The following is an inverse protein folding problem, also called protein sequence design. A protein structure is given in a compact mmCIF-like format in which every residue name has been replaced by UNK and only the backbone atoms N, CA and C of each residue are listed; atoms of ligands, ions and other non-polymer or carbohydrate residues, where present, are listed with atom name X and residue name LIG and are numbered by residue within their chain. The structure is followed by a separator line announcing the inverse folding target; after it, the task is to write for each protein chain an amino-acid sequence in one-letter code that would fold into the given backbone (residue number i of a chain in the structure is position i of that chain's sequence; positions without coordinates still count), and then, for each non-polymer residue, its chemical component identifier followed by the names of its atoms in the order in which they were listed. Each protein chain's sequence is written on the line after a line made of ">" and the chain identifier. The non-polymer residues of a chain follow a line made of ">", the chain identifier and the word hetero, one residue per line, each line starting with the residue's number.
data_IF_900974756650
#
_entry.id   IF_900974756650
#
_cell.length_a   1.000
_cell.length_b   1.000
_cell.length_c   1.000
_cell.angle_alpha   90.00
_cell.angle_beta   90.00
_cell.angle_gamma   90.00
#
_symmetry.space_group_name_H-M   'P 1'
#
loop_
_entity.id
_entity.type
_entity.pdbx_description
1 polymer ?
#
# COMPACT_ATOMS: atom_id res chain seq x y z
N UNK A 1 -12.69 19.09 -20.46
CA UNK A 1 -12.79 17.86 -20.53
C UNK A 1 -11.44 17.26 -20.55
N UNK A 2 -10.75 17.00 -19.84
CA UNK A 2 -9.49 16.25 -19.81
C UNK A 2 -9.40 15.38 -19.95
N UNK A 3 -8.89 14.56 -21.33
CA UNK A 3 -8.16 13.24 -21.42
C UNK A 3 -7.88 13.09 -21.24
N UNK A 4 -8.14 11.80 -20.42
CA UNK A 4 -6.93 11.02 -18.97
C UNK A 4 -5.70 10.94 -19.43
N UNK A 5 -4.81 10.71 -18.79
CA UNK A 5 -3.42 10.58 -19.17
C UNK A 5 -2.96 9.30 -19.59
N UNK A 6 -2.63 8.56 -20.82
CA UNK A 6 -2.73 7.35 -21.13
C UNK A 6 -3.46 7.02 -22.80
N UNK A 7 -2.92 6.02 -22.96
CA UNK A 7 -3.14 5.24 -23.87
C UNK A 7 -4.81 4.43 -23.47
N UNK A 8 -5.70 3.01 -24.51
CA UNK A 8 -6.84 3.24 -24.25
C UNK A 8 -6.51 1.47 -23.16
N UNK A 9 -5.60 1.12 -23.13
CA UNK A 9 -5.18 0.58 -21.81
C UNK A 9 -5.58 0.94 -20.53
N UNK A 10 -5.64 1.87 -20.52
CA UNK A 10 -5.67 2.86 -18.79
C UNK A 10 -7.38 2.19 -18.82
N UNK A 11 -8.75 2.72 -19.64
CA UNK A 11 -10.14 2.44 -19.03
C UNK A 11 -10.03 0.79 -19.29
N UNK A 12 -9.66 0.32 -20.79
CA UNK A 12 -9.80 -1.22 -20.00
C UNK A 12 -9.32 -2.10 -18.94
N UNK A 13 -8.38 -1.63 -18.73
CA UNK A 13 -7.78 -2.50 -17.25
C UNK A 13 -8.87 -1.55 -15.97
N UNK A 14 -8.90 -0.47 -15.81
CA UNK A 14 -10.18 0.14 -15.11
C UNK A 14 -11.65 -0.92 -14.86
N UNK A 15 -12.13 -1.03 -16.29
CA UNK A 15 -13.13 -1.41 -16.77
C UNK A 15 -13.28 -3.47 -16.61
N UNK A 16 -11.82 -4.11 -16.92
CA UNK A 16 -11.77 -5.13 -16.57
C UNK A 16 -11.52 -5.25 -15.48
N UNK A 17 -11.11 -4.76 -14.48
CA UNK A 17 -10.53 -5.06 -12.89
C UNK A 17 -11.88 -5.76 -12.43
N UNK A 18 -13.05 -4.75 -12.07
CA UNK A 18 -13.97 -5.44 -11.46
C UNK A 18 -14.66 -6.94 -11.91
N UNK A 19 -14.53 -6.98 -13.21
CA UNK A 19 -15.00 -8.86 -14.21
C UNK A 19 -13.35 -9.23 -13.33
N UNK A 20 -12.57 -8.77 -13.35
CA UNK A 20 -11.53 -9.65 -13.15
C UNK A 20 -12.02 -10.09 -10.93
N UNK A 21 -12.00 -9.25 -10.14
CA UNK A 21 -12.48 -9.13 -9.15
C UNK A 21 -14.26 -10.42 -8.81
N UNK A 22 -14.74 -10.10 -9.31
CA UNK A 22 -16.22 -10.76 -9.47
C UNK A 22 -15.55 -12.75 -10.08
N UNK A 23 -14.51 -12.76 -11.33
CA UNK A 23 -14.20 -14.14 -11.44
C UNK A 23 -13.82 -14.40 -9.82
N UNK A 24 -12.28 -13.88 -9.28
CA UNK A 24 -12.12 -14.68 -8.18
C UNK A 24 -12.37 -14.95 -7.15
N UNK A 25 -14.07 -14.09 -6.67
CA UNK A 25 -14.77 -14.35 -5.88
C UNK A 25 -15.79 -15.72 -6.30
N UNK A 26 -15.70 -15.71 -7.77
CA UNK A 26 -16.66 -17.35 -8.09
C UNK A 26 -15.47 -18.37 -7.89
N UNK A 27 -14.37 -18.19 -8.16
CA UNK A 27 -13.26 -19.13 -7.90
C UNK A 27 -12.49 -19.67 -6.88
N UNK A 28 -12.23 -18.84 -5.64
CA UNK A 28 -11.73 -18.49 -4.39
C UNK A 28 -12.82 -17.97 -3.23
N UNK A 29 -12.12 -18.71 -1.86
CA UNK A 29 -12.79 -18.28 -1.11
C UNK A 29 -12.76 -17.00 -0.79
N UNK A 30 -13.44 -16.20 -0.01
CA UNK A 30 -13.75 -14.41 -0.22
C UNK A 30 -12.39 -13.95 0.00
N UNK A 31 -12.09 -14.38 1.41
CA UNK A 31 -10.63 -14.08 1.95
C UNK A 31 -9.22 -14.00 0.92
N UNK A 32 -9.51 -15.02 0.26
CA UNK A 32 -8.20 -15.40 -1.03
C UNK A 32 -8.64 -14.07 -2.02
N UNK A 33 -9.82 -14.01 -2.79
CA UNK A 33 -10.32 -13.52 -3.81
C UNK A 33 -10.26 -11.75 -2.98
N UNK A 34 -10.15 -11.11 -2.02
CA UNK A 34 -10.35 -10.09 -1.35
C UNK A 34 -8.54 -9.63 -1.59
N UNK A 35 -7.76 -10.54 -1.09
CA UNK A 35 -6.02 -10.12 -0.55
C UNK A 35 -5.69 -10.34 -2.05
N UNK A 36 -6.21 -11.70 -2.77
CA UNK A 36 -5.39 -11.50 -4.04
C UNK A 36 -5.85 -9.97 -5.15
N UNK A 37 -7.19 -9.81 -4.84
CA UNK A 37 -7.76 -8.99 -5.96
C UNK A 37 -6.93 -7.25 -5.29
N UNK A 38 -6.81 -7.16 -3.82
CA UNK A 38 -5.97 -6.11 -3.59
C UNK A 38 -4.46 -5.87 -3.95
N UNK A 39 -3.83 -6.99 -3.40
CA UNK A 39 -2.63 -7.23 -4.02
C UNK A 39 -1.97 -6.97 -5.49
N UNK A 40 -3.23 -7.44 -6.33
CA UNK A 40 -2.82 -6.83 -7.81
C UNK A 40 -3.44 -5.76 -8.12
N UNK A 41 -4.28 -5.58 -7.86
CA UNK A 41 -5.03 -4.02 -8.34
C UNK A 41 -3.32 -3.03 -7.75
N UNK A 42 -2.95 -3.50 -6.49
CA UNK A 42 -2.13 -2.56 -5.83
C UNK A 42 -0.67 -2.12 -7.37
N UNK A 43 -0.38 -3.75 -7.59
CA UNK A 43 0.45 -3.86 -7.87
C UNK A 43 0.98 -3.72 -9.75
N UNK A 44 -0.78 -3.87 -10.77
CA UNK A 44 -0.54 -3.42 -11.93
C UNK A 44 -1.61 -2.61 -12.22
N UNK A 45 -2.73 -1.90 -11.10
CA UNK A 45 -3.59 -0.97 -11.82
C UNK A 45 -2.99 0.45 -11.83
N UNK A 46 -3.75 1.04 -13.02
CA UNK A 46 -2.21 2.42 -13.60
C UNK A 46 -2.98 3.53 -12.79
N UNK A 47 -2.09 4.69 -12.39
CA UNK A 47 -1.82 5.37 -11.53
C UNK A 47 -2.72 6.62 -12.15
N UNK A 48 -3.60 6.39 -12.50
CA UNK A 48 -4.54 7.57 -13.40
C UNK A 48 -5.91 8.05 -12.93
N UNK A 49 -5.74 9.12 -12.75
CA UNK A 49 -7.02 9.72 -12.11
C UNK A 49 -8.13 10.28 -13.37
N UNK A 50 -9.14 10.08 -12.65
CA UNK A 50 -10.36 10.39 -13.73
C UNK A 50 -11.55 10.77 -12.68
N UNK A 51 -11.70 11.96 -12.47
CA UNK A 51 -12.77 12.79 -12.09
C UNK A 51 -14.18 12.36 -12.48
N UNK A 52 -14.05 10.80 -11.69
CA UNK A 52 -15.92 10.15 -12.15
C UNK A 52 -16.63 10.54 -10.68
N UNK A 53 -17.76 11.55 -11.04
CA UNK A 53 -18.61 11.42 -9.67
C UNK A 53 -18.23 11.87 -8.44
N UNK A 54 -17.09 12.41 -8.36
CA UNK A 54 -16.25 13.28 -6.89
C UNK A 54 -15.81 12.16 -6.23
N UNK A 55 -15.13 10.89 -7.02
CA UNK A 55 -14.01 9.95 -6.91
C UNK A 55 -12.90 10.59 -7.65
N UNK A 56 -11.63 11.13 -7.16
CA UNK A 56 -10.70 10.88 -7.66
C UNK A 56 -9.91 10.38 -7.27
N UNK A 57 -9.69 9.55 -6.47
CA UNK A 57 -8.14 8.47 -6.42
C UNK A 57 -8.54 7.16 -6.88
N UNK A 58 -8.96 7.21 -8.41
CA UNK A 58 -9.01 6.34 -9.18
C UNK A 58 -8.98 4.94 -9.27
N UNK A 59 -7.90 4.64 -8.63
CA UNK A 59 -6.50 3.42 -8.37
C UNK A 59 -7.21 2.76 -7.27
N UNK A 60 -7.28 3.32 -6.09
CA UNK A 60 -7.85 2.93 -4.71
C UNK A 60 -9.49 2.83 -4.48
N UNK A 61 -10.34 4.13 -5.30
CA UNK A 61 -11.33 3.43 -5.70
C UNK A 61 -11.48 2.39 -6.58
N UNK A 62 -11.48 1.95 -7.36
CA UNK A 62 -11.40 0.99 -8.59
C UNK A 62 -11.41 -0.12 -7.59
N UNK A 63 -9.95 -0.60 -6.52
CA UNK A 63 -9.84 -1.40 -5.98
C UNK A 63 -11.02 -1.81 -4.91
N UNK A 64 -11.29 -1.30 -4.43
CA UNK A 64 -12.23 -1.25 -2.68
C UNK A 64 -13.51 -1.37 -3.32
N UNK A 65 -14.07 -0.35 -4.68
CA UNK A 65 -15.46 -0.74 -4.75
C UNK A 65 -16.02 -1.98 -5.98
N UNK A 66 -14.40 -2.16 -6.63
CA UNK A 66 -14.84 -3.74 -7.03
C UNK A 66 -14.80 -4.76 -6.39
N UNK A 67 -14.37 -4.55 -5.08
CA UNK A 67 -13.76 -5.68 -4.20
C UNK A 67 -15.31 -5.71 -3.30
N UNK A 68 -15.56 -4.43 -2.82
CA UNK A 68 -16.71 -4.46 -2.06
C UNK A 68 -18.29 -4.79 -2.92
N UNK A 69 -18.16 -4.44 -4.20
CA UNK A 69 -19.58 -4.77 -5.11
C UNK A 69 -19.66 -6.25 -5.43
N UNK A 70 -18.38 -6.94 -5.17
CA UNK A 70 -18.42 -8.08 -5.46
C UNK A 70 -18.47 -9.41 -4.00
N UNK A 71 -18.27 -8.33 -2.93
CA UNK A 71 -18.46 -8.42 -2.03
C UNK A 71 -19.64 -8.66 -1.23
N UNK A 72 -20.61 -7.89 -1.57
CA UNK A 72 -22.14 -7.60 -1.51
C UNK A 72 -22.74 -8.42 -1.96
N UNK A 73 -22.07 -8.79 -3.51
CA UNK A 73 -22.80 -10.01 -4.72
C UNK A 73 -23.05 -11.51 -4.13
N UNK A 74 -21.49 -12.00 -3.19
CA UNK A 74 -21.38 -13.55 -3.13
C UNK A 74 -21.44 -13.19 -1.56
N UNK A 75 -20.93 -12.14 -0.97
CA UNK A 75 -20.71 -12.45 0.57
C UNK A 75 -21.21 -11.10 1.72
N UNK A 76 -22.75 -10.77 1.34
CA UNK A 76 -23.52 -10.03 1.68
C UNK A 76 -23.26 -9.86 3.50
N UNK A 77 -23.63 -11.21 3.69
CA UNK A 77 -23.84 -11.58 5.36
C UNK A 77 -22.64 -11.07 6.06
N UNK A 78 -21.56 -11.68 5.68
CA UNK A 78 -20.69 -11.51 6.13
C UNK A 78 -20.10 -9.46 6.71
N UNK A 79 -20.79 -8.82 5.23
CA UNK A 79 -20.50 -6.86 5.26
C UNK A 79 -21.83 -6.59 6.26
N UNK A 80 -22.96 -7.40 6.57
CA UNK A 80 -23.96 -6.96 7.82
C UNK A 80 -22.88 -7.35 9.11
N UNK A 81 -21.89 -7.85 9.36
CA UNK A 81 -21.37 -8.42 10.80
C UNK A 81 -20.77 -7.47 11.56
N UNK A 82 -20.35 -6.34 10.51
CA UNK A 82 -19.74 -4.83 11.22
C UNK A 82 -20.32 -4.47 11.97
N UNK A 83 -20.00 -4.31 13.28
CA UNK A 83 -20.23 -3.51 14.48
C UNK A 83 -18.75 -2.63 14.87
N UNK A 84 -19.94 -1.49 15.39
CA UNK A 84 -18.91 -0.47 15.10
C UNK A 84 -17.68 -0.63 16.51
N UNK A 85 -16.71 -0.42 16.66
CA UNK A 85 -15.80 -0.68 18.11
C UNK A 85 -15.33 0.97 18.30
N UNK A 86 -15.00 1.02 19.50
CA UNK A 86 -13.82 1.87 19.95
C UNK A 86 -12.52 2.23 18.97
N UNK A 87 -12.04 1.13 18.49
CA UNK A 87 -10.66 0.98 17.63
C UNK A 87 -11.47 1.41 16.21
N UNK A 88 -12.71 1.86 16.03
CA UNK A 88 -13.21 2.43 14.44
C UNK A 88 -13.43 4.14 14.94
N UNK A 89 -13.15 4.60 16.10
CA UNK A 89 -12.78 5.84 16.16
C UNK A 89 -12.05 7.20 15.81
N UNK A 90 -10.41 6.39 16.03
CA UNK A 90 -9.49 7.22 15.15
C UNK A 90 -9.72 6.77 13.81
N UNK A 91 -10.63 6.00 13.21
CA UNK A 91 -10.86 5.72 11.65
C UNK A 91 -11.50 7.27 10.60
N UNK A 92 -12.23 6.82 12.09
CA UNK A 92 -13.46 8.20 11.73
C UNK A 92 -12.96 9.74 11.79
N UNK A 93 -12.23 9.71 12.76
CA UNK A 93 -11.45 10.95 13.31
C UNK A 93 -10.65 11.42 11.78
N UNK A 94 -10.25 10.63 11.49
CA UNK A 94 -9.32 10.45 10.17
C UNK A 94 -9.63 11.09 8.79
N UNK A 95 -10.63 10.36 8.53
CA UNK A 95 -11.54 10.69 7.80
C UNK A 95 -12.47 11.82 7.64
N UNK A 96 -12.75 12.27 8.83
CA UNK A 96 -13.54 13.89 8.92
C UNK A 96 -12.60 14.90 9.10
N UNK A 97 -11.64 14.45 9.70
CA UNK A 97 -10.51 16.38 9.99
C UNK A 97 -10.13 16.95 8.56
N UNK A 98 -10.30 16.10 7.82
CA UNK A 98 -10.23 16.84 6.08
C UNK A 98 -11.30 18.52 5.96
N UNK A 99 -12.33 18.09 6.42
CA UNK A 99 -14.17 18.68 6.60
C UNK A 99 -13.69 20.48 7.39
N UNK A 100 -13.18 19.85 8.79
CA UNK A 100 -12.73 20.99 9.88
C UNK A 100 -11.36 21.75 9.26
N UNK A 101 -10.54 21.25 8.74
CA UNK A 101 -9.85 22.05 8.37
C UNK A 101 -9.96 22.76 7.00
N UNK A 102 -10.91 22.72 5.80
CA UNK A 102 -11.64 23.49 4.78
C UNK A 102 -12.13 24.38 5.15
N UNK A 103 -12.97 24.04 6.20
CA UNK A 103 -14.38 25.15 6.68
C UNK A 103 -13.06 25.90 8.25
N UNK A 104 -12.20 25.61 8.67
CA UNK A 104 -11.10 26.72 9.34
C UNK A 104 -10.65 27.83 8.63
N UNK A 105 -10.04 27.13 7.27
CA UNK A 105 -9.05 27.79 6.00
C UNK A 105 -10.00 28.52 5.24
N UNK A 106 -11.24 28.85 5.31
CA UNK A 106 -12.27 29.46 4.65
C UNK A 106 -12.34 28.64 3.19
N UNK A 107 -12.16 27.34 2.63
CA UNK A 107 -12.26 26.68 1.41
C UNK A 107 -13.72 26.44 1.02
N UNK A 108 -14.60 26.37 2.10
CA UNK A 108 -15.87 26.37 2.34
C UNK A 108 -16.06 24.71 2.31
N UNK A 109 -17.87 24.76 2.67
CA UNK A 109 -17.84 23.56 3.07
C UNK A 109 -17.72 22.09 1.79
N UNK A 110 -17.83 22.74 1.00
CA UNK A 110 -17.96 21.60 -0.52
C UNK A 110 -16.63 20.87 -0.49
N UNK A 111 -15.76 22.06 -0.39
CA UNK A 111 -13.97 21.53 -0.28
C UNK A 111 -13.99 20.51 0.61
N UNK A 112 -14.46 20.56 2.10
CA UNK A 112 -14.57 19.80 2.85
C UNK A 112 -15.24 18.77 2.83
N UNK A 113 -16.19 18.34 2.14
CA UNK A 113 -17.14 17.33 1.40
C UNK A 113 -16.21 16.57 0.61
N UNK A 114 -15.35 17.23 -0.50
CA UNK A 114 -14.90 16.73 -1.38
C UNK A 114 -13.22 16.11 -1.01
N UNK A 115 -12.90 16.60 0.10
CA UNK A 115 -11.80 15.92 1.03
C UNK A 115 -11.88 14.80 2.31
N UNK A 116 -13.13 14.84 2.60
CA UNK A 116 -13.65 14.18 3.33
C UNK A 116 -13.90 12.61 2.33
N UNK A 117 -14.15 12.64 1.65
CA UNK A 117 -14.67 11.59 0.44
C UNK A 117 -13.70 11.21 0.04
N UNK A 118 -12.61 11.96 -0.32
CA UNK A 118 -11.33 11.32 -1.00
C UNK A 118 -10.68 10.65 -0.16
N UNK A 119 -10.48 11.02 1.10
CA UNK A 119 -9.76 10.88 2.92
C UNK A 119 -10.68 9.00 2.79
N UNK A 120 -11.49 9.08 2.68
CA UNK A 120 -12.51 7.74 2.80
C UNK A 120 -12.44 6.90 2.04
N UNK A 121 -12.38 7.19 0.66
CA UNK A 121 -11.70 6.61 -0.36
C UNK A 121 -10.03 5.98 -0.12
N UNK A 122 -9.40 6.78 -0.15
CA UNK A 122 -7.91 6.76 -0.22
C UNK A 122 -7.70 5.74 1.43
N UNK A 123 -8.46 6.06 2.89
CA UNK A 123 -7.96 4.95 3.65
C UNK A 123 -9.18 4.13 4.32
N UNK A 124 -10.52 4.99 4.63
CA UNK A 124 -11.91 4.83 4.73
C UNK A 124 -12.30 2.97 4.13
N UNK A 125 -12.14 2.98 2.98
CA UNK A 125 -12.99 1.83 2.33
C UNK A 125 -11.23 0.61 3.07
N UNK A 126 -10.21 0.71 2.48
CA UNK A 126 -9.44 -0.38 2.93
C UNK A 126 -9.77 -0.93 4.30
N UNK A 127 -9.86 0.30 5.01
CA UNK A 127 -9.89 -0.10 6.44
C UNK A 127 -10.96 -1.28 6.99
N UNK A 128 -12.40 -0.59 5.80
CA UNK A 128 -13.88 -1.32 6.04
C UNK A 128 -13.34 -2.75 5.85
N UNK A 129 -12.98 -2.76 4.81
CA UNK A 129 -12.58 -4.30 4.03
C UNK A 129 -11.10 -5.30 5.03
N UNK A 130 -10.75 -4.19 5.43
CA UNK A 130 -9.67 -4.88 6.31
C UNK A 130 -10.42 -5.84 7.89
N UNK A 131 -11.04 -5.04 8.43
CA UNK A 131 -11.58 -5.06 9.82
C UNK A 131 -12.84 -6.12 9.38
N UNK A 132 -13.55 -6.33 8.52
CA UNK A 132 -14.24 -7.50 8.10
C UNK A 132 -14.08 -8.63 7.79
N UNK A 133 -13.16 -8.91 6.61
CA UNK A 133 -12.31 -10.16 6.34
C UNK A 133 -11.00 -10.04 7.18
N UNK A 134 -10.28 -9.36 7.47
CA UNK A 134 -8.90 -9.83 7.81
C UNK A 134 -9.34 -9.72 9.93
N UNK A 135 -9.83 -10.00 10.46
CA UNK A 135 -9.98 -9.76 11.71
C UNK A 135 -9.21 -11.18 12.43
N UNK A 136 -9.12 -12.55 11.88
CA UNK A 136 -9.05 -13.53 12.04
C UNK A 136 -7.56 -13.94 12.25
N UNK A 137 -6.93 -14.66 12.62
CA UNK A 137 -5.03 -14.91 12.99
C UNK A 137 -4.92 -15.35 11.54
N UNK A 138 -5.58 -16.58 11.30
CA UNK A 138 -5.81 -17.65 9.73
C UNK A 138 -6.12 -16.25 8.82
N UNK A 139 -6.91 -15.46 8.49
CA UNK A 139 -6.82 -14.28 7.61
C UNK A 139 -5.54 -13.39 7.18
N UNK A 140 -5.19 -13.30 8.32
CA UNK A 140 -3.88 -12.37 8.62
C UNK A 140 -3.05 -13.02 8.32
N UNK A 141 -2.67 -13.95 8.00
CA UNK A 141 -1.88 -15.18 7.68
C UNK A 141 -1.66 -15.52 6.11
N UNK A 142 -3.54 -15.54 5.47
CA UNK A 142 -3.59 -15.34 4.21
C UNK A 142 -2.78 -14.15 3.26
N UNK A 143 -2.93 -13.08 3.97
CA UNK A 143 -2.84 -11.89 3.66
C UNK A 143 -1.26 -11.26 3.54
N UNK A 144 -0.81 -11.87 4.72
CA UNK A 144 1.03 -12.01 4.67
C UNK A 144 1.42 -12.88 3.67
N UNK A 145 0.99 -14.36 3.73
CA UNK A 145 1.89 -15.34 2.23
C UNK A 145 0.91 -14.13 1.20
N UNK A 146 0.04 -13.78 0.92
CA UNK A 146 -0.11 -12.96 -1.08
C UNK A 146 0.29 -11.66 -0.92
N UNK A 147 0.67 -11.10 0.67
CA UNK A 147 1.54 -9.84 0.06
C UNK A 147 3.08 -10.58 -0.20
N UNK A 148 3.63 -11.69 0.61
CA UNK A 148 4.77 -12.15 0.04
C UNK A 148 4.88 -12.33 -1.65
N UNK A 149 4.00 -13.26 -1.96
CA UNK A 149 3.86 -14.11 -3.35
C UNK A 149 3.39 -12.80 -4.41
N UNK A 150 2.86 -11.66 -4.03
CA UNK A 150 3.01 -10.85 -4.92
C UNK A 150 4.26 -9.68 -4.79
N UNK A 151 4.88 -9.70 -3.71
CA UNK A 151 6.32 -8.80 -4.01
C UNK A 151 7.05 -9.69 -4.80
N UNK A 152 7.11 -10.80 -4.55
CA UNK A 152 8.46 -11.94 -5.62
C UNK A 152 8.12 -11.74 -6.88
N UNK A 153 6.18 -12.15 -7.09
CA UNK A 153 6.16 -11.35 -8.76
C UNK A 153 6.23 -10.02 -8.91
N UNK A 154 6.76 -9.08 -7.93
CA UNK A 154 7.16 -8.00 -8.44
C UNK A 154 8.54 -7.94 -9.32
N UNK A 155 8.84 -8.89 -8.59
CA UNK A 155 11.13 -8.63 -8.40
C UNK A 155 11.21 -8.60 -10.19
N UNK A 156 11.13 -9.28 -10.94
CA UNK A 156 11.25 -8.97 -12.75
C UNK A 156 10.99 -7.59 -12.96
N UNK A 157 9.99 -7.22 -12.33
CA UNK A 157 9.64 -5.36 -13.28
C UNK A 157 10.55 -4.62 -12.55
N UNK A 158 11.04 -4.72 -11.25
CA UNK A 158 11.55 -3.64 -10.93
C UNK A 158 13.09 -3.66 -10.91
N UNK A 159 13.58 -5.32 -11.48
CA UNK A 159 15.00 -5.44 -12.04
C UNK A 159 14.72 -5.06 -13.65
N UNK A 160 13.47 -4.81 -14.56
CA UNK A 160 13.29 -4.19 -15.66
C UNK A 160 13.49 -3.07 -15.36
N UNK A 161 13.38 -2.24 -14.69
CA UNK A 161 13.19 -0.54 -14.49
C UNK A 161 14.74 -0.27 -13.65
N UNK A 162 15.42 -1.32 -13.14
CA UNK A 162 16.57 -0.94 -12.63
C UNK A 162 17.86 -0.83 -13.66
N UNK A 163 17.56 -0.90 -14.50
CA UNK A 163 18.51 -1.53 -16.07
C UNK A 163 17.73 -0.70 -17.18
N UNK A 164 16.81 -0.52 -17.28
CA UNK A 164 15.75 0.34 -18.21
C UNK A 164 16.00 2.05 -17.83
N UNK A 165 15.67 2.27 -16.99
CA UNK A 165 15.01 3.47 -16.36
C UNK A 165 13.48 2.91 -16.04
N UNK A 166 12.65 4.49 -15.54
CA UNK A 166 11.22 3.93 -14.99
C UNK A 166 10.35 4.04 -16.19
N UNK A 167 10.28 2.98 -17.34
CA UNK A 167 9.07 3.40 -18.45
C UNK A 167 8.34 2.54 -18.32
N UNK A 168 7.88 1.15 -17.33
CA UNK A 168 7.42 0.30 -17.65
C UNK A 168 5.49 0.73 -17.68
N UNK A 169 5.59 2.01 -17.24
CA UNK A 169 4.08 2.41 -16.70
C UNK A 169 3.47 3.29 -17.94
N UNK A 170 4.76 4.25 -18.84
CA UNK A 170 4.83 4.75 -20.21
C UNK A 170 4.77 3.35 -21.03
N UNK A 171 5.40 2.43 -21.10
CA UNK A 171 4.66 1.55 -22.39
C UNK A 171 3.70 0.70 -22.22
N UNK A 172 3.14 0.62 -20.66
CA UNK A 172 1.78 -0.12 -21.05
C UNK A 172 0.61 0.79 -20.70
N UNK A 173 0.64 2.01 -20.38
CA UNK A 173 -0.37 2.96 -19.87
C UNK A 173 -0.30 4.38 -20.47
N UNK A 174 1.07 4.78 -21.49
CA UNK A 174 1.19 5.71 -22.30
C UNK A 174 1.69 6.74 -21.49
N UNK A 175 2.01 7.20 -19.96
CA UNK A 175 2.31 8.20 -19.81
C UNK A 175 3.19 8.06 -18.41
N UNK A 176 3.68 8.74 -17.33
CA UNK A 176 4.86 8.68 -16.78
C UNK A 176 3.75 9.22 -15.62
N UNK A 177 4.29 8.35 -14.35
CA UNK A 177 3.48 8.66 -13.19
C UNK A 177 3.56 10.04 -12.27
N UNK A 178 4.86 10.30 -12.51
CA UNK A 178 5.77 11.44 -11.64
C UNK A 178 6.66 12.01 -12.68
N UNK A 179 7.15 13.26 -12.39
CA UNK A 179 8.56 13.77 -13.42
C UNK A 179 9.34 13.24 -12.99
N UNK A 180 9.78 12.83 -14.22
CA UNK A 180 11.39 11.54 -14.29
C UNK A 180 12.38 13.04 -13.38
N UNK A 181 12.41 13.61 -13.38
CA UNK A 181 13.57 14.86 -12.61
C UNK A 181 13.38 13.61 -11.03
N UNK A 182 12.39 13.80 -10.23
CA UNK A 182 12.27 13.25 -9.12
C UNK A 182 12.24 11.67 -8.84
N UNK A 183 12.94 11.12 -10.12
CA UNK A 183 13.25 9.72 -10.22
C UNK A 183 14.42 9.66 -9.77
N UNK A 184 15.51 10.50 -10.94
CA UNK A 184 16.76 10.56 -10.78
C UNK A 184 17.80 10.98 -9.26
N UNK A 185 18.67 10.02 -8.74
CA UNK A 185 19.36 10.55 -7.84
C UNK A 185 20.22 10.98 -7.84
N UNK A 186 21.26 11.75 -7.07
CA UNK A 186 22.22 12.67 -7.00
C UNK A 186 23.34 11.63 -7.54
N UNK A 187 23.27 10.76 -7.96
CA UNK A 187 24.04 9.43 -8.27
C UNK A 187 24.40 8.44 -9.57
N UNK A 188 23.33 9.16 -10.44
CA UNK A 188 23.18 7.98 -11.51
C UNK A 188 22.68 7.07 -11.94
N UNK A 189 21.46 6.73 -10.59
CA UNK A 189 20.89 5.28 -10.35
C UNK A 189 19.37 6.06 -10.30
N UNK A 190 18.82 5.12 -11.24
CA UNK A 190 17.42 4.85 -11.34
C UNK A 190 16.70 4.00 -9.93
N UNK A 191 15.41 4.89 -9.51
CA UNK A 191 14.57 3.96 -8.92
C UNK A 191 13.16 3.48 -8.96
N UNK A 192 13.06 2.43 -9.26
CA UNK A 192 12.08 1.78 -9.89
C UNK A 192 10.68 2.35 -9.45
N UNK A 193 10.00 2.50 -10.17
CA UNK A 193 8.52 2.40 -9.78
C UNK A 193 6.99 2.01 -10.09
N UNK A 194 7.74 1.14 -11.31
CA UNK A 194 7.04 0.17 -11.79
C UNK A 194 5.16 0.88 -12.35
N UNK A 195 4.43 0.54 -11.11
CA UNK A 195 2.70 0.66 -11.29
C UNK A 195 2.64 1.35 -10.14
N UNK A 196 3.47 1.70 -9.28
CA UNK A 196 3.19 2.12 -7.82
C UNK A 196 3.18 4.18 -8.43
N UNK A 197 2.91 4.86 -7.29
CA UNK A 197 2.51 6.10 -7.70
C UNK A 197 4.37 7.07 -7.77
N UNK A 198 5.19 6.40 -6.97
CA UNK A 198 6.60 7.15 -6.66
C UNK A 198 7.33 5.97 -6.08
N UNK A 199 8.89 5.77 -6.64
CA UNK A 199 9.64 4.63 -6.55
C UNK A 199 10.04 4.76 -4.61
N UNK A 200 9.42 5.27 -3.92
CA UNK A 200 8.80 5.61 -2.23
C UNK A 200 8.49 3.88 -2.21
N UNK A 201 7.16 4.36 -2.77
CA UNK A 201 6.03 3.49 -2.26
C UNK A 201 6.74 1.57 -2.94
N UNK A 202 6.98 1.50 -4.05
CA UNK A 202 7.74 0.41 -4.61
C UNK A 202 8.45 -0.22 -3.73
N UNK A 203 9.74 1.10 -3.03
CA UNK A 203 10.61 0.79 -2.05
C UNK A 203 9.59 0.09 -1.26
N UNK A 204 8.88 0.83 -0.36
CA UNK A 204 8.10 0.46 1.00
C UNK A 204 7.37 -1.04 0.88
N UNK A 205 6.81 -1.53 -0.82
CA UNK A 205 6.17 -2.16 -0.68
C UNK A 205 7.27 -3.65 -0.85
N UNK A 206 8.57 -3.35 -1.23
CA UNK A 206 9.42 -4.41 -1.44
C UNK A 206 9.89 -4.50 0.17
N UNK A 207 10.02 -3.94 0.90
CA UNK A 207 10.11 -3.75 2.50
C UNK A 207 9.43 -4.70 3.07
N UNK A 208 8.29 -4.15 3.16
CA UNK A 208 6.60 -5.32 3.64
C UNK A 208 7.04 -6.75 2.70
N UNK A 209 7.50 -7.24 2.16
CA UNK A 209 7.61 -8.18 1.54
C UNK A 209 8.57 -9.29 2.62
N UNK A 210 9.96 -8.22 2.25
CA UNK A 210 10.76 -8.82 2.98
C UNK A 210 10.59 -9.21 4.67
N UNK A 211 9.80 -8.00 5.22
CA UNK A 211 9.39 -8.25 6.61
C UNK A 211 8.55 -9.70 6.81
N UNK A 212 7.76 -9.22 6.19
CA UNK A 212 6.61 -10.66 6.29
C UNK A 212 7.40 -12.03 5.83
N UNK A 213 7.99 -11.61 5.16
CA UNK A 213 8.91 -13.19 4.80
C UNK A 213 9.88 -13.58 5.88
N UNK A 214 10.68 -12.42 6.21
CA UNK A 214 11.32 -12.66 7.80
C UNK A 214 10.65 -13.42 8.66
N UNK A 215 9.63 -12.63 9.11
CA UNK A 215 8.64 -12.81 9.99
C UNK A 215 7.93 -14.22 9.67
N UNK A 216 7.18 -14.42 8.63
CA UNK A 216 7.25 -15.94 7.98
C UNK A 216 8.44 -17.19 8.35
N UNK A 217 9.50 -16.58 7.86
CA UNK A 217 10.41 -17.34 8.35
C UNK A 217 10.54 -17.83 9.66
N UNK A 218 10.57 -16.97 10.76
CA UNK A 218 11.35 -16.92 11.74
C UNK A 218 10.07 -17.53 12.63
N UNK A 219 8.71 -17.82 12.15
CA UNK A 219 7.60 -18.34 13.12
C UNK A 219 7.65 -19.51 12.58
N UNK A 220 8.62 -20.36 11.69
CA UNK A 220 7.91 -21.39 10.97
C UNK A 220 6.71 -21.67 9.68
N UNK A 221 5.96 -20.73 9.73
CA UNK A 221 5.02 -20.18 9.21
C UNK A 221 5.07 -20.19 7.35
N UNK A 222 6.36 -19.64 6.71
CA UNK A 222 6.87 -20.04 5.53
C UNK A 222 7.15 -21.57 5.05
N UNK A 223 6.51 -21.82 4.03
CA UNK A 223 6.23 -22.83 3.18
C UNK A 223 7.59 -23.04 3.07
N UNK A 224 8.36 -24.73 2.78
CA UNK A 224 9.61 -25.09 2.50
C UNK A 224 9.53 -24.31 1.08
N UNK A 225 8.34 -24.94 -0.18
CA UNK A 225 8.75 -24.85 -1.56
C UNK A 225 7.64 -23.59 -2.00
N UNK A 226 8.41 -23.40 -2.84
CA UNK A 226 6.90 -21.97 -3.89
C UNK A 226 7.58 -22.27 -4.88
N UNK A 227 6.75 -22.74 -6.14
CA UNK A 227 6.64 -23.04 -7.52
C UNK A 227 7.72 -23.93 -7.67
N UNK A 228 8.37 -24.98 -7.17
CA UNK A 228 9.12 -26.04 -6.69
C UNK A 228 10.61 -25.35 -6.05
N UNK A 229 10.52 -24.02 -6.23
CA UNK A 229 11.66 -23.45 -5.97
C UNK A 229 11.84 -23.07 -3.97
N UNK A 230 12.87 -23.55 -3.21
CA UNK A 230 12.94 -23.58 -1.98
C UNK A 230 12.83 -21.67 -1.53
N UNK A 231 11.78 -21.84 -0.56
CA UNK A 231 11.49 -20.91 -0.26
C UNK A 231 12.23 -19.58 0.57
N UNK A 232 13.60 -19.97 0.92
CA UNK A 232 14.47 -19.51 1.32
C UNK A 232 15.80 -18.94 0.11
N UNK A 233 15.72 -19.42 -1.01
CA UNK A 233 16.28 -18.90 -2.01
C UNK A 233 15.33 -17.57 -2.57
N UNK A 234 14.07 -17.43 -2.64
CA UNK A 234 13.03 -16.75 -2.55
C UNK A 234 13.22 -15.42 -2.10
N UNK A 235 13.04 -15.68 -0.83
CA UNK A 235 13.77 -14.53 0.19
C UNK A 235 14.89 -14.19 0.05
N UNK A 236 16.31 -14.85 0.17
CA UNK A 236 17.28 -14.17 -0.10
C UNK A 236 16.91 -13.44 -1.27
N UNK A 237 16.79 -13.67 -2.84
CA UNK A 237 16.34 -12.75 -4.00
C UNK A 237 15.61 -11.93 -3.60
N UNK A 238 14.91 -11.55 -2.53
CA UNK A 238 13.89 -10.70 -2.46
C UNK A 238 14.66 -9.61 -1.21
N UNK A 239 15.29 -9.85 -0.69
CA UNK A 239 16.39 -9.76 0.24
C UNK A 239 17.64 -8.33 -0.59
N UNK A 240 17.86 -9.17 -1.64
CA UNK A 240 18.99 -8.48 -2.46
C UNK A 240 18.65 -7.71 -3.35
N UNK A 241 17.29 -7.78 -4.04
CA UNK A 241 16.41 -6.77 -4.59
C UNK A 241 16.52 -5.67 -4.13
N UNK A 242 15.61 -5.85 -2.66
CA UNK A 242 15.52 -4.89 -1.44
C UNK A 242 16.69 -4.11 -1.64
N UNK A 243 18.16 -4.64 -1.53
CA UNK A 243 19.12 -3.80 -1.13
C UNK A 243 19.47 -2.63 -2.64
N UNK A 244 19.30 -3.47 -3.97
CA UNK A 244 19.33 -3.17 -5.28
C UNK A 244 18.83 -1.72 -5.99
N UNK A 245 17.25 -1.70 -4.85
CA UNK A 245 16.56 -0.25 -5.01
C UNK A 245 17.32 1.27 -4.35
N UNK A 246 18.36 0.91 -3.49
CA UNK A 246 19.29 1.98 -3.00
C UNK A 246 18.14 2.69 -1.85
N UNK A 247 17.15 2.79 -1.81
CA UNK A 247 16.52 3.28 -0.50
C UNK A 247 16.67 3.42 0.55
N UNK A 248 17.97 4.09 1.43
CA UNK A 248 18.37 4.19 2.53
C UNK A 248 17.03 4.40 3.46
N UNK A 249 15.98 4.84 3.22
CA UNK A 249 14.84 5.64 4.56
C UNK A 249 13.76 3.97 4.13
N UNK A 250 14.00 3.07 3.49
CA UNK A 250 13.01 1.90 3.32
C UNK A 250 14.26 0.70 4.21
N UNK A 251 15.24 0.65 3.94
CA UNK A 251 15.98 -0.20 4.40
C UNK A 251 16.24 0.28 6.35
N UNK A 252 16.01 1.54 6.23
CA UNK A 252 16.23 2.01 7.93
C UNK A 252 15.13 1.63 8.55
N UNK A 253 13.88 1.68 8.04
CA UNK A 253 12.72 1.27 8.53
C UNK A 253 12.78 -0.47 8.91
N UNK A 254 13.20 -1.01 7.52
CA UNK A 254 12.87 -2.68 8.06
C UNK A 254 13.99 -2.83 9.44
N UNK A 255 14.97 -2.04 9.29
CA UNK A 255 15.81 -2.76 10.26
C UNK A 255 15.47 -2.50 11.62
N UNK A 256 14.89 -1.43 11.42
CA UNK A 256 14.02 -0.81 12.71
C UNK A 256 12.84 -1.80 13.24
N UNK A 257 11.94 -2.25 12.09
CA UNK A 257 10.77 -2.71 12.50
C UNK A 257 11.36 -3.96 13.09
N UNK A 258 12.55 -5.02 12.18
CA UNK A 258 13.16 -6.28 12.48
C UNK A 258 13.57 -6.37 13.91
N UNK A 259 14.06 -5.30 14.48
CA UNK A 259 14.77 -5.01 16.11
C UNK A 259 13.91 -4.58 16.87
N UNK A 260 12.60 -4.09 16.67
CA UNK A 260 11.42 -3.98 17.23
C UNK A 260 10.39 -5.28 17.61
N UNK A 261 10.24 -5.85 16.78
CA UNK A 261 9.73 -7.27 16.89
C UNK A 261 10.47 -8.64 17.15
N UNK A 262 11.94 -8.57 17.05
CA UNK A 262 12.59 -9.43 17.47
C UNK A 262 12.69 -9.34 19.12
N UNK A 263 13.10 -7.77 19.82
CA UNK A 263 12.81 -7.32 20.93
C UNK A 263 11.53 -7.97 21.44
N UNK A 264 10.06 -7.38 21.29
CA UNK A 264 9.21 -7.60 21.54
C UNK A 264 8.52 -9.01 21.66
N UNK A 265 9.29 -9.81 20.93
CA UNK A 265 8.86 -11.48 20.77
C UNK A 265 9.51 -11.77 21.95
N UNK A 266 11.28 -11.26 22.57
CA UNK A 266 12.02 -11.93 23.64
C UNK A 266 11.59 -11.29 24.65
N UNK A 267 10.79 -10.37 24.71
CA UNK A 267 10.71 -9.78 25.86
C UNK A 267 9.31 -9.76 26.07
N UNK A 268 8.39 -10.48 25.34
CA UNK A 268 7.11 -10.55 25.04
C UNK A 268 5.99 -9.25 25.74
N UNK A 269 7.30 -8.12 25.08
CA UNK A 269 5.58 -6.78 26.07
C UNK A 269 5.75 -6.01 24.57
N UNK A 270 4.54 -5.14 24.65
CA UNK A 270 3.93 -4.95 23.34
C UNK A 270 4.53 -3.10 23.58
N UNK A 271 5.32 -2.92 24.47
CA UNK A 271 5.65 -1.43 25.15
C UNK A 271 6.80 -1.05 23.89
N UNK A 272 7.15 -1.79 22.87
CA UNK A 272 8.14 -1.06 22.08
C UNK A 272 7.40 -1.22 20.71
N UNK A 273 6.16 -1.51 20.87
CA UNK A 273 5.61 -1.43 19.53
C UNK A 273 4.91 0.29 19.63
N UNK A 274 4.28 0.27 21.15
CA UNK A 274 3.42 1.50 21.23
C UNK A 274 4.48 2.68 21.10
N UNK A 275 5.36 2.39 21.85
CA UNK A 275 6.69 3.30 21.80
C UNK A 275 6.61 4.07 20.03
N UNK A 276 6.92 2.86 19.12
CA UNK A 276 6.77 3.30 17.93
C UNK A 276 5.66 4.27 17.44
N UNK A 277 4.52 3.64 17.62
CA UNK A 277 4.05 4.06 17.29
C UNK A 277 3.35 6.00 17.61
N UNK A 278 4.00 5.93 18.95
CA UNK A 278 3.97 7.39 18.73
C UNK A 278 4.80 8.14 18.44
N UNK A 279 5.71 7.67 17.84
CA UNK A 279 7.33 8.64 17.25
C UNK A 279 6.64 9.47 16.32
N UNK A 280 5.70 9.49 14.95
CA UNK A 280 4.75 10.24 13.95
C UNK A 280 4.28 11.13 14.93
N UNK A 281 3.36 10.68 16.29
CA UNK A 281 2.89 11.89 17.31
C UNK A 281 3.50 12.90 17.57
N UNK A 282 4.82 12.44 18.42
CA UNK A 282 5.86 13.18 18.41
C UNK A 282 6.50 14.37 18.12
N UNK A 283 6.73 13.56 16.25
CA UNK A 283 6.63 14.07 15.18
C UNK A 283 6.07 15.30 15.02
N UNK A 284 4.94 15.54 14.57
CA UNK A 284 3.93 15.98 14.73
C UNK A 284 3.60 17.02 15.27
N UNK A 285 3.96 16.94 16.49
CA UNK A 285 3.95 18.03 17.34
C UNK A 285 4.79 19.03 17.67
N UNK A 286 6.46 18.25 17.43
CA UNK A 286 7.35 18.55 17.98
C UNK A 286 7.47 20.08 16.52
N UNK A 287 6.92 19.36 15.13
CA UNK A 287 7.08 20.68 13.99
C UNK A 287 6.01 21.45 14.25
N UNK A 288 4.46 21.54 14.47
CA UNK A 288 3.41 21.85 14.78
C UNK A 288 3.58 23.43 15.57
N UNK A 289 4.45 23.03 16.75
CA UNK A 289 4.94 24.03 18.06
C UNK A 289 6.35 24.80 17.62
N UNK A 290 6.71 24.43 16.86
CA UNK A 290 7.98 25.20 15.96
C UNK A 290 9.48 24.74 16.58
N UNK A 291 9.06 23.85 17.71
CA UNK A 291 10.73 23.86 18.40
C UNK A 291 11.40 22.35 17.39
N UNK A 292 11.03 22.16 16.39
CA UNK A 292 11.84 21.50 15.89
C UNK A 292 11.77 21.64 14.35
N UNK A 293 13.05 22.26 13.30
CA UNK A 293 12.66 22.45 12.38
C UNK A 293 12.49 21.49 11.15
N UNK A 294 13.13 20.23 11.73
CA UNK A 294 13.26 19.01 10.82
C UNK A 294 14.50 19.21 9.76
N UNK A 295 15.42 19.97 9.42
CA UNK A 295 16.27 20.45 8.37
C UNK A 295 17.58 19.91 9.02
N UNK A 296 17.70 19.91 10.14
CA UNK A 296 18.75 18.73 10.38
C UNK A 296 18.88 17.24 10.15
N UNK A 297 17.66 16.96 9.73
CA UNK A 297 17.58 15.37 9.29
C UNK A 297 17.38 15.05 8.45
N UNK A 298 16.74 16.06 7.74
CA UNK A 298 16.80 16.28 5.86
C UNK A 298 17.97 16.27 5.57
N UNK A 299 19.09 17.00 5.92
CA UNK A 299 20.75 17.31 5.48
C UNK A 299 21.04 16.06 5.92
N UNK A 300 20.82 15.16 6.80
CA UNK A 300 21.30 13.92 7.57
C UNK A 300 21.11 12.24 6.20
N UNK A 301 19.82 12.92 5.71
CA UNK A 301 19.30 11.35 4.74
C UNK A 301 19.55 11.40 3.28
N UNK A 302 19.30 12.89 3.23
CA UNK A 302 19.78 13.16 1.70
C UNK A 302 21.05 12.91 1.20
#
# INVERSE_FOLDING_TARGET
>A
MGGAPGNILVPIAFLAFPLLVVALFKKLDPRHAIAIAFVFGWMFLPVANYDIFLLHNTKTAIICLSILGSAYQFDKEKLSTFQFNAADIPMLLWCTAPFFSSVANGLGAYDGLASVLSQTERWGMPYYIARIYFSDEASIKILAYIIFIGTLVYIPFCWYELIMSPQLHRLTYGFHQSDFIQTLRQGGGFRPMVYMEHGLMTAMWMVLGVFLGIWMFLTGMLPKYIMQIPSIYLLILLIVTNIMMRSMGAISLLIIALLVVYLSNKTKTSILVLILLFVPHLYMFTRTTGIWDGRNLSSAIS
#
